data_IF_195951693876
#
_entry.id   IF_195951693876
#
_cell.length_a   1.000
_cell.length_b   1.000
_cell.length_c   1.000
_cell.angle_alpha   90.00
_cell.angle_beta   90.00
_cell.angle_gamma   90.00
#
_symmetry.space_group_name_H-M   'P 1'
#
loop_
_entity.id
_entity.type
_entity.pdbx_description
1 polymer ?
#
# COMPACT_ATOMS: atom_id res chain seq x y z
N UNK A 1 14.02 34.07 1.60
CA UNK A 1 12.94 33.42 1.38
C UNK A 1 13.42 31.76 1.82
N UNK A 2 13.47 31.28 3.29
CA UNK A 2 13.78 30.61 3.59
C UNK A 2 13.04 29.04 2.99
N UNK A 3 13.78 28.43 2.15
CA UNK A 3 12.79 26.98 1.67
C UNK A 3 12.93 26.31 3.44
N UNK A 4 11.95 25.74 3.47
CA UNK A 4 11.34 24.70 4.52
C UNK A 4 11.34 23.39 3.57
N UNK A 5 12.84 22.73 3.85
CA UNK A 5 13.17 21.42 3.21
C UNK A 5 11.80 20.72 3.99
N UNK A 6 10.85 19.99 3.04
CA UNK A 6 10.28 19.13 4.14
C UNK A 6 10.64 17.71 4.04
N UNK A 7 10.75 17.23 5.39
CA UNK A 7 11.53 15.99 5.60
C UNK A 7 11.16 14.62 5.18
N UNK A 8 11.62 14.59 4.50
CA UNK A 8 11.31 13.28 3.74
C UNK A 8 11.26 11.88 4.49
N UNK A 9 10.16 11.12 4.61
CA UNK A 9 10.15 9.46 5.35
C UNK A 9 10.16 8.40 4.24
N UNK A 10 10.97 7.29 4.49
CA UNK A 10 10.65 6.08 4.19
C UNK A 10 9.67 5.44 4.63
N UNK A 11 8.96 4.25 4.17
CA UNK A 11 8.10 3.89 4.20
C UNK A 11 7.74 2.06 5.10
N UNK A 12 7.73 1.61 6.40
CA UNK A 12 8.08 0.98 7.17
C UNK A 12 6.43 -0.01 7.48
N UNK A 13 5.43 0.67 7.18
CA UNK A 13 4.22 -0.27 7.01
C UNK A 13 3.40 0.80 6.27
N UNK A 14 2.07 -0.16 5.34
CA UNK A 14 1.36 0.76 4.85
C UNK A 14 0.17 1.41 6.30
N UNK A 15 -0.12 2.21 5.90
CA UNK A 15 -1.69 3.12 6.72
C UNK A 15 -2.86 2.81 6.58
N UNK A 16 -3.46 2.37 5.05
CA UNK A 16 -4.66 1.84 5.32
C UNK A 16 -4.51 0.91 3.70
N UNK A 17 -5.32 -0.29 3.67
CA UNK A 17 -5.65 -1.06 2.89
C UNK A 17 -7.12 -1.23 1.90
N UNK A 18 -7.09 -1.23 0.87
CA UNK A 18 -8.58 -1.98 0.06
C UNK A 18 -8.20 -3.43 -0.15
N UNK A 19 -8.95 -3.63 0.88
CA UNK A 19 -8.86 -5.63 0.45
C UNK A 19 -9.44 -5.95 0.28
N UNK A 20 -10.92 -5.11 -0.75
CA UNK A 20 -11.44 -6.27 -1.64
C UNK A 20 -13.12 -5.01 -1.25
N UNK A 21 -13.68 -5.29 -2.12
CA UNK A 21 -14.20 -7.06 -2.94
C UNK A 21 -13.87 -6.43 -4.62
N UNK A 22 -13.66 -8.08 -4.88
CA UNK A 22 -13.32 -7.60 -6.93
C UNK A 22 -14.59 -7.41 -7.17
N UNK A 23 -14.56 -6.60 -8.41
CA UNK A 23 -15.74 -5.98 -8.80
C UNK A 23 -16.26 -5.34 -8.32
N UNK A 24 -16.40 -4.25 -6.96
CA UNK A 24 -17.16 -3.71 -6.15
C UNK A 24 -16.72 -2.34 -6.27
N UNK A 25 -15.97 -1.89 -7.55
CA UNK A 25 -15.16 -0.54 -8.18
C UNK A 25 -14.09 0.31 -7.10
N UNK A 26 -13.42 -0.99 -6.48
CA UNK A 26 -11.91 -0.97 -6.26
C UNK A 26 -11.14 -0.15 -7.17
N UNK A 27 -10.88 -0.30 -8.51
CA UNK A 27 -10.26 0.67 -9.58
C UNK A 27 -10.55 2.30 -9.32
N UNK A 28 -12.02 2.32 -8.89
CA UNK A 28 -12.74 3.58 -9.05
C UNK A 28 -12.03 4.52 -7.42
N UNK A 29 -12.62 3.28 -6.70
CA UNK A 29 -11.73 4.19 -5.29
C UNK A 29 -10.40 4.23 -5.18
N UNK A 30 -9.40 3.41 -5.98
CA UNK A 30 -7.99 3.85 -6.00
C UNK A 30 -7.93 4.62 -6.76
N UNK A 31 -8.46 5.46 -7.97
CA UNK A 31 -7.96 6.54 -8.58
C UNK A 31 -8.57 7.88 -7.77
N UNK A 32 -9.64 7.83 -6.93
CA UNK A 32 -10.03 9.01 -6.75
C UNK A 32 -9.31 9.18 -5.27
N UNK A 33 -8.53 8.19 -4.76
CA UNK A 33 -7.46 8.46 -3.80
C UNK A 33 -6.47 9.14 -4.12
N UNK A 34 -5.73 8.61 -5.17
CA UNK A 34 -4.39 8.55 -5.72
C UNK A 34 -4.38 9.65 -6.03
N UNK A 35 -5.64 11.00 -6.19
CA UNK A 35 -5.70 12.36 -6.42
C UNK A 35 -5.43 13.05 -5.23
N UNK A 36 -5.43 12.69 -4.24
CA UNK A 36 -5.30 13.08 -2.77
C UNK A 36 -4.46 13.63 -2.59
N UNK A 37 -3.87 14.85 -2.52
CA UNK A 37 -2.60 15.48 -1.97
C UNK A 37 -1.38 14.86 -0.77
N UNK A 38 -2.17 14.15 -0.06
CA UNK A 38 -2.15 13.26 1.05
C UNK A 38 -1.98 12.08 1.27
N UNK A 39 -2.40 11.51 0.23
CA UNK A 39 -2.21 10.56 0.19
C UNK A 39 -1.46 9.46 -1.40
N UNK A 40 -0.87 8.56 -0.97
CA UNK A 40 -0.34 7.57 -2.07
C UNK A 40 -0.37 6.30 -2.08
N UNK A 41 -0.51 5.76 -3.21
CA UNK A 41 -1.33 4.85 -3.75
C UNK A 41 -0.11 3.77 -3.96
N UNK A 42 1.25 4.26 -4.19
CA UNK A 42 1.74 3.10 -4.52
C UNK A 42 2.26 3.60 -5.92
N UNK A 43 3.30 3.02 -6.76
CA UNK A 43 3.37 2.83 -8.31
C UNK A 43 2.21 2.43 -8.81
N UNK A 44 1.64 1.14 -8.35
CA UNK A 44 0.64 0.07 -9.43
C UNK A 44 -0.47 -0.23 -8.36
N UNK A 45 -1.66 -1.13 -8.85
CA UNK A 45 -2.88 -1.21 -8.15
C UNK A 45 -1.96 -2.82 -7.97
N UNK A 46 -2.98 -3.80 -7.31
CA UNK A 46 -2.83 -4.90 -7.21
C UNK A 46 -1.82 -5.54 -6.80
N UNK A 47 -0.61 -5.07 -5.75
CA UNK A 47 0.77 -5.57 -5.67
C UNK A 47 0.99 -7.20 -5.51
N UNK A 48 -0.23 -7.80 -4.77
CA UNK A 48 -0.32 -8.91 -4.53
C UNK A 48 0.53 -8.98 -3.16
N UNK A 49 1.45 -8.25 -2.54
CA UNK A 49 2.25 -8.63 -1.81
C UNK A 49 1.91 -10.20 -0.66
N UNK A 50 0.43 -9.69 0.25
CA UNK A 50 -0.15 -10.19 1.34
C UNK A 50 -1.09 -11.81 0.86
N UNK A 51 -1.28 -11.75 -0.59
CA UNK A 51 -1.94 -13.28 -0.60
C UNK A 51 -0.80 -14.24 -1.59
N UNK A 52 0.19 -13.62 -1.91
CA UNK A 52 1.24 -14.58 -2.70
C UNK A 52 1.83 -15.51 -1.32
N UNK A 53 1.34 -16.39 -1.09
CA UNK A 53 2.01 -17.66 -0.31
C UNK A 53 4.00 -17.68 -0.73
N UNK A 54 4.53 -17.60 -2.09
CA UNK A 54 5.96 -17.59 -2.06
C UNK A 54 6.64 -16.61 -1.40
N UNK A 55 6.14 -15.32 -1.16
CA UNK A 55 6.52 -14.01 -0.44
C UNK A 55 7.00 -14.33 1.28
N UNK A 56 5.80 -15.55 1.68
CA UNK A 56 5.99 -16.30 2.93
C UNK A 56 6.42 -17.00 3.45
N UNK A 57 7.11 -18.16 2.48
CA UNK A 57 7.49 -19.14 3.36
C UNK A 57 8.87 -19.32 3.87
N UNK A 58 9.71 -18.20 3.69
CA UNK A 58 10.98 -18.07 4.57
C UNK A 58 10.51 -16.92 5.27
N UNK A 59 9.75 -16.51 5.41
CA UNK A 59 9.61 -14.95 5.93
C UNK A 59 9.61 -13.66 4.88
N UNK A 60 8.59 -12.66 5.32
CA UNK A 60 8.79 -12.12 4.79
C UNK A 60 9.83 -10.85 4.82
N UNK A 61 9.89 -10.58 3.30
CA UNK A 61 10.66 -9.80 2.62
C UNK A 61 9.57 -8.42 2.37
N UNK A 62 9.32 -7.26 3.25
CA UNK A 62 8.56 -6.39 3.03
C UNK A 62 9.16 -5.08 2.26
N UNK A 63 10.55 -5.11 1.99
CA UNK A 63 11.10 -4.40 0.90
C UNK A 63 10.42 -4.34 -0.73
N UNK A 64 10.24 -5.60 -1.01
CA UNK A 64 9.27 -5.83 -2.08
C UNK A 64 7.90 -5.39 -2.26
N UNK A 65 7.47 -4.92 -0.94
CA UNK A 65 6.18 -4.48 -0.55
C UNK A 65 6.58 -2.60 -1.07
N UNK A 66 7.34 -2.08 0.23
CA UNK A 66 7.73 -0.95 0.09
C UNK A 66 8.77 -0.18 -0.71
N UNK A 67 9.49 -0.94 -1.92
CA UNK A 67 9.65 -0.44 -3.12
C UNK A 67 8.80 -0.12 -4.57
N UNK A 68 7.60 -0.51 -3.83
CA UNK A 68 6.69 0.37 -4.72
C UNK A 68 6.32 2.16 -4.14
N UNK A 69 6.81 2.62 -2.93
CA UNK A 69 6.86 3.79 -2.84
C UNK A 69 7.77 4.56 -2.81
N UNK A 70 7.62 5.82 -3.25
CA UNK A 70 8.81 6.92 -3.06
C UNK A 70 9.15 7.41 -1.38
N UNK A 71 9.78 8.10 -0.95
CA UNK A 71 10.05 8.91 0.21
C UNK A 71 8.70 9.48 0.12
N UNK A 72 7.97 9.69 0.99
CA UNK A 72 7.02 10.44 1.54
C UNK A 72 7.08 11.58 2.81
N UNK A 73 6.30 13.01 2.07
CA UNK A 73 6.21 13.59 3.52
C UNK A 73 5.80 13.09 4.68
N UNK A 74 6.16 13.97 5.89
CA UNK A 74 5.85 13.15 7.17
C UNK A 74 4.59 12.77 7.25
N UNK A 75 3.21 13.58 6.65
CA UNK A 75 1.70 13.69 6.88
C UNK A 75 1.12 12.98 5.69
N UNK A 76 1.61 12.36 4.74
CA UNK A 76 1.13 11.59 3.86
C UNK A 76 0.63 10.39 4.06
N UNK A 77 -0.09 9.75 3.80
CA UNK A 77 -0.39 8.26 3.72
C UNK A 77 -0.10 7.07 2.72
N UNK A 78 -0.03 6.23 3.39
CA UNK A 78 0.24 5.11 1.94
C UNK A 78 -0.79 4.20 2.41
N UNK A 79 -1.46 3.96 1.11
CA UNK A 79 -2.47 2.88 0.58
C UNK A 79 -1.64 1.76 -0.15
N UNK A 80 -2.58 0.68 -0.19
CA UNK A 80 -2.79 -0.20 -1.07
C UNK A 80 -3.91 -0.98 -1.65
N UNK A 81 -3.98 -1.18 -2.80
CA UNK A 81 -5.37 -1.81 -3.16
C UNK A 81 -5.06 -3.29 -3.91
N UNK A 82 -5.60 -4.21 -3.20
CA UNK A 82 -5.34 -5.52 -3.71
C UNK A 82 -6.66 -6.34 -3.29
N UNK A 83 -8.07 -6.60 -4.08
CA UNK A 83 -9.11 -6.62 -3.76
C UNK A 83 -9.35 -8.22 -3.51
N UNK A 84 -8.44 -9.03 -4.01
CA UNK A 84 -8.05 -10.21 -3.39
C UNK A 84 -7.84 -10.97 -2.07
N UNK A 85 -7.79 -9.59 -1.19
CA UNK A 85 -6.67 -9.90 0.22
C UNK A 85 -7.93 -10.23 0.55
N UNK A 86 -9.08 -9.76 0.41
CA UNK A 86 -10.97 -10.37 1.35
C UNK A 86 -11.01 -11.64 1.24
N UNK A 87 -10.67 -12.37 0.40
CA UNK A 87 -10.91 -13.78 0.20
C UNK A 87 -9.59 -14.69 0.38
N UNK A 88 -8.53 -14.25 0.65
CA UNK A 88 -7.21 -15.29 0.91
C UNK A 88 -7.67 -14.87 2.93
N UNK A 89 -7.64 -16.27 3.30
CA UNK A 89 -7.48 -16.58 4.67
C UNK A 89 -6.12 -16.12 5.86
N UNK A 90 -5.32 -16.58 5.24
CA UNK A 90 -3.76 -15.67 5.60
C UNK A 90 -3.53 -14.55 6.09
N UNK A 91 -4.38 -13.62 4.57
CA UNK A 91 -4.17 -12.33 4.53
C UNK A 91 -4.41 -11.77 5.66
N UNK A 92 -5.25 -11.82 6.49
CA UNK A 92 -5.70 -10.67 8.04
C UNK A 92 -4.43 -10.94 8.79
N UNK A 93 -3.88 -12.08 9.03
CA UNK A 93 -2.75 -12.60 10.05
C UNK A 93 -1.18 -11.85 9.38
N UNK A 94 -1.14 -11.91 7.86
CA UNK A 94 -0.14 -11.04 7.64
C UNK A 94 0.35 -9.71 7.37
N UNK A 95 -0.79 -9.21 7.78
CA UNK A 95 -0.79 -7.34 7.33
C UNK A 95 -1.04 -6.86 8.88
N UNK A 96 -1.24 -7.54 10.13
CA UNK A 96 -1.42 -7.42 11.20
C UNK A 96 -0.47 -7.09 12.33
#
# INVERSE_FOLDING_TARGET
MTMFRSRRRKIERLDFILAGAQKSGTTALHYFLNKHPNINMGNQQEIHFFDDDAMFVSGADYEQLHKHYPLLAPATLAGDCTPSYIYYEPVPERIW
#
